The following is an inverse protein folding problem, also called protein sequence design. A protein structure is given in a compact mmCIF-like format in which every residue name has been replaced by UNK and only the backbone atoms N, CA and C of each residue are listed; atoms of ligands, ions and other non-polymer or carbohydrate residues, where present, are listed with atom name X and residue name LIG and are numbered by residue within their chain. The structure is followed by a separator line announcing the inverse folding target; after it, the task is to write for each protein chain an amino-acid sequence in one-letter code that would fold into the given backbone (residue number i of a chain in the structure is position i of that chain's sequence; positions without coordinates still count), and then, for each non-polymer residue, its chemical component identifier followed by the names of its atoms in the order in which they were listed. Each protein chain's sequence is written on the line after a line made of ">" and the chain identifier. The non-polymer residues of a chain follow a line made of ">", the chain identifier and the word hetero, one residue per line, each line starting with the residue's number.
data_IF_606802132192
#
_entry.id   IF_606802132192
#
_cell.length_a   1.000
_cell.length_b   1.000
_cell.length_c   1.000
_cell.angle_alpha   90.00
_cell.angle_beta   90.00
_cell.angle_gamma   90.00
#
_symmetry.space_group_name_H-M   'P 1'
#
loop_
_entity.id
_entity.type
_entity.pdbx_description
1 polymer ?
#
# COMPACT_ATOMS: atom_id res chain seq x y z
N UNK A 1 -6.20 7.01 16.75
CA UNK A 1 -6.54 7.55 15.16
C UNK A 1 -7.65 8.70 14.97
N UNK A 2 -8.65 8.51 15.98
CA UNK A 2 -10.23 9.79 15.37
C UNK A 2 -9.31 11.06 15.62
N UNK A 3 -8.32 11.85 16.84
CA UNK A 3 -7.72 12.96 17.23
C UNK A 3 -7.01 13.17 15.66
N UNK A 4 -6.38 12.62 14.90
CA UNK A 4 -5.43 12.48 13.99
C UNK A 4 -6.55 12.88 12.31
N UNK A 5 -7.53 12.03 12.50
CA UNK A 5 -8.32 12.33 11.22
C UNK A 5 -9.19 13.26 11.41
N UNK A 6 -9.88 13.74 12.74
CA UNK A 6 -9.79 15.12 12.53
C UNK A 6 -9.36 16.33 12.32
N UNK A 7 -7.85 16.39 12.79
CA UNK A 7 -6.91 17.25 12.39
C UNK A 7 -6.68 17.75 10.69
N UNK A 8 -6.51 16.33 10.44
CA UNK A 8 -6.42 16.02 9.20
C UNK A 8 -7.51 16.41 8.03
N UNK A 9 -8.93 16.46 8.39
CA UNK A 9 -9.99 16.09 7.64
C UNK A 9 -10.15 16.51 6.21
N UNK A 10 -9.63 17.82 6.05
CA UNK A 10 -9.44 18.11 4.32
C UNK A 10 -8.54 17.26 3.42
N UNK A 11 -7.87 16.82 3.99
CA UNK A 11 -6.12 16.54 3.52
C UNK A 11 -5.91 14.81 3.62
N UNK A 12 -7.28 14.07 3.81
CA UNK A 12 -6.98 12.42 4.37
C UNK A 12 -7.03 11.74 3.00
N UNK A 13 -6.08 11.17 2.24
CA UNK A 13 -6.28 10.39 1.24
C UNK A 13 -6.08 8.91 1.19
N UNK A 14 -6.32 8.20 0.10
CA UNK A 14 -6.06 6.35 0.37
C UNK A 14 -5.37 6.68 -1.30
N UNK A 15 -4.23 5.88 -0.75
CA UNK A 15 -3.20 6.15 -2.17
C UNK A 15 -3.33 4.90 -2.20
N UNK A 16 -3.05 3.71 -3.33
CA UNK A 16 -3.21 2.38 -4.05
C UNK A 16 -1.77 2.56 -4.76
N UNK A 17 -0.87 1.69 -4.60
CA UNK A 17 0.11 2.19 -5.06
C UNK A 17 0.85 0.60 -6.22
N UNK A 18 0.64 0.56 -7.58
CA UNK A 18 1.19 -0.93 -7.98
C UNK A 18 3.10 -0.59 -8.30
N UNK A 19 3.71 -1.65 -7.80
CA UNK A 19 4.89 -1.19 -7.30
C UNK A 19 6.06 -2.66 -8.15
N UNK A 20 5.59 -3.41 -8.64
CA UNK A 20 5.99 -4.67 -9.10
C UNK A 20 5.39 -5.59 -9.94
N UNK A 21 5.13 -6.85 -10.93
CA UNK A 21 5.22 -7.63 -11.15
C UNK A 21 5.99 -8.57 -11.36
N UNK A 22 5.41 -10.12 -10.16
CA UNK A 22 6.54 -10.93 -9.50
C UNK A 22 5.57 -12.12 -10.68
N UNK A 23 6.78 -13.08 -11.35
CA UNK A 23 6.43 -14.13 -12.17
C UNK A 23 5.57 -15.27 -11.02
N UNK A 24 4.81 -16.17 -11.90
CA UNK A 24 4.07 -17.50 -10.84
C UNK A 24 5.47 -18.20 -10.89
N UNK A 25 5.42 -18.30 -9.30
CA UNK A 25 6.75 -19.01 -8.92
C UNK A 25 7.38 -18.10 -8.02
N UNK A 26 7.90 -17.16 -8.48
CA UNK A 26 8.55 -15.93 -7.91
C UNK A 26 7.99 -15.37 -6.33
N UNK A 27 7.18 -15.67 -6.07
CA UNK A 27 6.62 -14.93 -4.66
C UNK A 27 7.76 -14.89 -3.87
N UNK A 28 8.00 -16.10 -3.80
CA UNK A 28 9.15 -16.14 -2.57
C UNK A 28 10.41 -15.36 -2.66
N UNK A 29 10.85 -14.78 -3.60
CA UNK A 29 11.78 -13.26 -4.09
C UNK A 29 11.42 -11.96 -3.38
N UNK A 30 10.35 -11.82 -3.27
CA UNK A 30 10.00 -10.55 -2.34
C UNK A 30 10.70 -10.11 -1.13
N UNK A 31 11.48 -9.59 -1.19
CA UNK A 31 12.27 -8.80 -0.16
C UNK A 31 11.06 -7.53 0.48
N UNK A 32 10.45 -7.83 1.47
CA UNK A 32 9.59 -6.90 1.53
C UNK A 32 10.41 -6.24 2.91
N UNK A 33 11.64 -5.93 3.24
CA UNK A 33 12.35 -4.73 3.97
C UNK A 33 13.26 -3.62 3.35
N UNK A 34 13.62 -4.22 1.95
CA UNK A 34 14.89 -3.59 1.39
C UNK A 34 13.21 -2.88 0.15
N UNK A 35 11.81 -3.38 -0.04
CA UNK A 35 10.58 -2.99 -1.03
C UNK A 35 9.94 -1.79 0.09
N UNK A 36 10.29 -1.99 1.16
CA UNK A 36 9.88 -0.79 2.17
C UNK A 36 10.73 0.49 1.97
N UNK A 37 11.73 0.22 2.58
CA UNK A 37 13.41 1.07 2.46
C UNK A 37 12.89 1.64 1.15
N UNK A 38 13.21 1.14 -0.04
CA UNK A 38 13.12 1.54 -1.59
C UNK A 38 11.65 2.92 -0.92
N UNK A 39 10.19 2.22 -0.64
CA UNK A 39 9.26 2.94 -0.57
C UNK A 39 9.54 4.25 0.28
N UNK A 40 9.79 4.20 0.92
CA UNK A 40 10.46 4.94 2.12
C UNK A 40 11.35 5.83 1.69
N UNK A 41 12.28 5.84 0.43
CA UNK A 41 12.82 6.75 0.04
C UNK A 41 12.20 7.73 -0.90
N UNK A 42 11.63 7.02 -1.96
CA UNK A 42 10.55 7.48 -2.29
C UNK A 42 9.47 8.50 -2.29
N UNK A 43 8.61 8.32 -0.96
CA UNK A 43 8.47 9.04 0.11
C UNK A 43 9.38 10.38 0.29
N UNK A 44 9.85 10.28 0.83
CA UNK A 44 11.55 11.22 0.89
C UNK A 44 11.43 12.23 -0.05
N UNK A 45 11.72 11.59 -1.23
CA UNK A 45 12.12 12.16 -2.57
C UNK A 45 10.82 13.45 -2.97
N UNK A 46 9.20 12.60 -2.85
CA UNK A 46 8.42 13.42 -3.08
C UNK A 46 7.74 14.37 -1.66
N UNK A 47 8.80 14.66 -1.25
CA UNK A 47 8.81 15.36 0.22
C UNK A 47 7.51 15.10 1.14
N UNK A 48 7.40 13.80 1.51
CA UNK A 48 6.15 12.95 2.54
C UNK A 48 6.78 13.85 3.90
N UNK A 49 8.14 14.16 4.02
CA UNK A 49 8.65 14.44 5.32
C UNK A 49 8.02 15.15 5.94
N UNK A 50 7.47 14.78 7.64
CA UNK A 50 6.66 15.42 8.19
C UNK A 50 5.02 14.90 8.02
N UNK A 51 4.73 14.73 7.08
CA UNK A 51 3.38 13.78 7.00
C UNK A 51 3.51 12.27 7.58
N UNK A 52 2.19 11.72 7.52
CA UNK A 52 1.90 10.78 8.11
C UNK A 52 1.44 9.80 6.97
N UNK A 53 1.98 8.56 6.73
CA UNK A 53 1.42 7.31 6.19
C UNK A 53 1.49 6.16 6.74
N UNK A 54 0.24 5.25 6.88
CA UNK A 54 0.60 4.39 7.28
C UNK A 54 -0.71 3.07 6.23
N UNK A 55 -0.64 1.96 5.87
CA UNK A 55 -0.69 0.94 5.55
C UNK A 55 -0.31 -0.07 5.09
N UNK A 56 -0.86 -1.37 4.40
CA UNK A 56 -0.17 -2.29 3.95
C UNK A 56 0.36 -3.01 3.14
N UNK A 57 1.31 -3.46 2.48
CA UNK A 57 1.78 -4.57 1.35
C UNK A 57 1.13 -5.72 1.31
N UNK A 58 0.31 -5.81 -0.12
CA UNK A 58 -0.65 -6.98 -0.53
C UNK A 58 -0.15 -7.24 -1.87
N UNK A 59 -0.26 -8.54 -1.98
CA UNK A 59 -0.05 -8.86 -3.73
C UNK A 59 -1.46 -9.70 -4.57
N UNK A 60 -1.59 -9.25 -5.41
CA UNK A 60 -3.20 -9.80 -6.07
C UNK A 60 -2.58 -10.52 -7.51
N UNK A 61 -2.71 -12.04 -7.58
CA UNK A 61 -2.88 -12.66 -8.52
C UNK A 61 -3.50 -12.08 -9.99
N UNK A 62 -2.31 -11.31 -11.30
CA UNK A 62 -3.21 -11.03 -12.67
C UNK A 62 -3.20 -12.40 -13.68
N UNK A 63 -4.08 -12.49 -14.09
CA UNK A 63 -4.15 -14.35 -14.87
C UNK A 63 -3.87 -13.28 -16.03
N UNK A 64 -3.75 -12.12 -16.54
CA UNK A 64 -3.45 -11.65 -17.71
C UNK A 64 -2.07 -11.57 -18.19
N UNK A 65 -1.02 -11.37 -16.85
CA UNK A 65 -0.33 -10.52 -16.80
C UNK A 65 0.71 -12.13 -16.17
N UNK A 66 0.12 -13.40 -15.67
CA UNK A 66 0.38 -14.63 -15.39
C UNK A 66 1.37 -14.08 -13.96
N UNK A 67 0.76 -13.43 -13.44
CA UNK A 67 2.00 -12.88 -12.01
C UNK A 67 0.90 -11.94 -11.13
N UNK A 68 2.32 -11.93 -9.87
CA UNK A 68 1.51 -11.16 -8.38
C UNK A 68 1.63 -9.77 -8.63
N UNK A 69 1.09 -8.76 -8.72
CA UNK A 69 0.94 -7.57 -8.71
C UNK A 69 1.36 -7.27 -7.69
N UNK A 70 1.97 -6.48 -7.10
CA UNK A 70 2.92 -5.98 -5.92
C UNK A 70 2.07 -4.57 -5.17
N UNK A 71 1.20 -4.26 -4.54
CA UNK A 71 0.87 -3.10 -3.79
C UNK A 71 1.09 -2.65 -2.82
N UNK A 72 0.96 -1.35 -2.74
CA UNK A 72 1.20 -1.04 -1.22
C UNK A 72 -0.55 0.06 -0.77
N UNK A 73 -1.26 -0.59 -0.23
CA UNK A 73 -2.51 0.36 -0.01
C UNK A 73 -2.24 1.09 1.74
N UNK A 74 -2.34 2.67 1.17
CA UNK A 74 -2.03 3.91 2.16
C UNK A 74 -3.16 4.47 2.53
N UNK A 75 -3.17 4.81 4.05
CA UNK A 75 -3.67 6.02 3.98
C UNK A 75 -2.65 6.99 4.33
N UNK A 76 -2.70 8.28 3.68
CA UNK A 76 -1.96 9.32 3.94
C UNK A 76 -2.48 10.77 4.55
N UNK A 77 -1.79 11.23 5.65
CA UNK A 77 -2.57 12.23 6.40
C UNK A 77 -1.86 13.77 6.11
N UNK A 78 -2.52 14.56 5.44
CA UNK A 78 -1.69 16.13 5.67
C UNK A 78 -1.00 16.49 4.30
N UNK A 79 -0.33 15.18 3.86
CA UNK A 79 0.15 15.64 2.55
C UNK A 79 -0.87 16.27 1.31
N UNK A 80 -0.10 17.41 0.87
CA UNK A 80 -0.88 18.36 0.03
C UNK A 80 -0.73 17.96 -1.51
N UNK A 81 -1.90 18.12 -2.32
CA UNK A 81 -1.66 17.74 -4.01
C UNK A 81 -0.21 17.54 -4.31
N UNK A 82 0.84 18.72 -4.68
CA UNK A 82 2.15 18.87 -4.31
C UNK A 82 2.73 17.29 -4.51
N UNK A 83 2.51 16.79 -3.12
CA UNK A 83 3.44 16.38 -2.64
C UNK A 83 2.55 14.82 -3.30
N UNK A 84 1.56 14.30 -3.55
CA UNK A 84 1.52 13.20 -3.71
C UNK A 84 1.08 13.38 -5.57
N UNK A 85 1.64 14.56 -6.34
CA UNK A 85 1.84 14.84 -8.09
C UNK A 85 3.11 14.03 -7.95
N UNK A 86 3.71 14.58 -6.99
CA UNK A 86 5.53 14.01 -7.02
C UNK A 86 5.42 12.72 -7.07
N UNK A 87 5.01 12.53 -6.26
CA UNK A 87 4.52 10.85 -5.71
C UNK A 87 4.19 9.81 -7.34
N UNK A 88 3.31 10.32 -7.59
CA UNK A 88 2.60 9.69 -8.98
C UNK A 88 3.40 9.97 -9.50
N UNK A 89 4.40 11.03 -10.15
CA UNK A 89 5.55 11.24 -11.49
C UNK A 89 6.60 10.42 -11.25
N UNK A 90 6.81 9.74 -9.79
CA UNK A 90 8.01 8.71 -9.90
C UNK A 90 7.65 7.26 -10.26
N UNK A 91 6.40 7.24 -10.72
CA UNK A 91 5.36 5.83 -11.15
C UNK A 91 4.91 5.98 -12.82
N UNK A 92 5.42 7.38 -13.31
CA UNK A 92 5.42 7.53 -14.34
C UNK A 92 5.95 6.27 -15.49
N UNK A 93 6.97 5.73 -15.34
CA UNK A 93 8.12 4.45 -16.08
C UNK A 93 7.30 3.34 -16.09
N UNK A 94 6.43 3.27 -15.24
CA UNK A 94 5.88 1.74 -14.48
C UNK A 94 5.32 1.36 -15.83
N UNK A 95 4.84 -0.53 -16.25
CA UNK A 95 4.37 -0.64 -17.04
C UNK A 95 2.83 -1.41 -16.76
N UNK A 96 2.72 -1.33 -15.33
CA UNK A 96 1.67 -1.64 -14.90
C UNK A 96 0.49 -0.68 -15.34
N UNK A 97 -0.41 -0.99 -15.75
CA UNK A 97 -1.92 -0.22 -16.28
C UNK A 97 -1.98 0.49 -14.61
N UNK A 98 -2.42 1.88 -14.60
CA UNK A 98 -2.81 2.52 -13.76
C UNK A 98 -1.88 2.47 -12.65
N UNK A 99 -0.65 2.75 -12.01
CA UNK A 99 0.69 2.07 -10.91
C UNK A 99 -0.23 2.82 -9.79
N UNK A 100 -0.60 4.23 -10.24
CA UNK A 100 -0.97 5.34 -8.52
C UNK A 100 -2.69 5.38 -8.71
N UNK A 101 -3.22 5.08 -7.91
CA UNK A 101 -4.27 5.68 -7.86
C UNK A 101 -4.62 6.26 -6.44
N UNK A 102 -5.41 7.82 -6.28
CA UNK A 102 -5.33 8.43 -5.19
C UNK A 102 -7.00 8.68 -5.04
N UNK A 103 -7.49 8.56 -3.56
CA UNK A 103 -9.14 9.07 -3.57
C UNK A 103 -9.24 9.81 -1.86
N UNK A 104 -10.65 10.26 -1.94
CA UNK A 104 -10.70 10.76 -1.17
C UNK A 104 -10.98 10.06 0.28
N UNK A 105 -10.86 9.83 1.45
CA UNK A 105 -11.17 8.97 2.42
C UNK A 105 -12.83 9.77 2.95
N UNK A 106 -13.55 8.92 1.86
CA UNK A 106 -14.84 9.16 2.20
C UNK A 106 -15.52 8.03 3.26
N UNK A 107 -15.50 7.12 3.33
CA UNK A 107 -15.85 6.11 4.15
C UNK A 107 -14.54 5.53 5.01
N UNK A 108 -14.40 5.84 6.30
CA UNK A 108 -13.02 5.73 7.15
C UNK A 108 -12.96 4.10 6.90
N UNK A 109 -14.25 3.87 7.39
CA UNK A 109 -14.21 2.29 8.17
C UNK A 109 -13.99 0.92 7.20
N UNK A 110 -14.85 1.26 6.10
CA UNK A 110 -14.55 0.22 5.11
C UNK A 110 -13.05 0.49 4.01
N UNK A 111 -12.74 2.53 4.25
CA UNK A 111 -11.67 2.26 3.16
C UNK A 111 -10.10 1.79 3.95
N UNK A 112 -10.42 1.68 5.46
CA UNK A 112 -9.37 1.91 6.35
C UNK A 112 -9.13 -0.04 6.47
N UNK A 113 -10.11 -0.81 6.56
CA UNK A 113 -10.44 -2.05 6.68
C UNK A 113 -9.54 -2.67 5.31
N UNK A 114 -9.48 -1.90 4.04
CA UNK A 114 -8.91 -2.56 3.01
C UNK A 114 -7.60 -2.43 2.84
N UNK A 115 -7.05 -1.65 3.82
CA UNK A 115 -5.31 -1.07 4.01
C UNK A 115 -4.73 -2.14 4.08
N UNK A 116 -4.57 -3.42 4.90
CA UNK A 116 -4.28 -4.39 5.02
C UNK A 116 -4.78 -5.55 4.82
N UNK A 117 -5.31 -6.51 3.86
CA UNK A 117 -5.82 -7.70 3.38
C UNK A 117 -5.28 -8.12 2.59
N UNK A 118 -5.25 -9.50 2.90
CA UNK A 118 -5.10 -10.96 2.21
C UNK A 118 -5.92 -11.42 0.73
N UNK A 119 -5.46 -11.40 -0.08
CA UNK A 119 -6.17 -11.35 -1.36
C UNK A 119 -6.45 -12.99 -1.86
N UNK A 120 -7.31 -13.73 -1.25
CA UNK A 120 -7.44 -15.03 -1.71
C UNK A 120 -8.18 -15.66 -2.88
N UNK A 121 -8.55 -14.43 -3.34
CA UNK A 121 -9.49 -14.42 -4.54
C UNK A 121 -8.95 -13.40 -6.43
N UNK A 122 -9.08 -14.36 -7.01
CA UNK A 122 -8.39 -13.46 -8.44
C UNK A 122 -9.70 -12.50 -9.06
N UNK A 123 -9.81 -11.83 -10.17
CA UNK A 123 -10.89 -11.10 -10.82
C UNK A 123 -10.38 -11.40 -12.22
N UNK A 124 -10.89 -12.33 -13.13
CA UNK A 124 -10.37 -12.55 -14.36
C UNK A 124 -10.49 -11.74 -15.85
N UNK A 125 -12.23 -11.08 -15.22
CA UNK A 125 -12.63 -10.22 -16.35
C UNK A 125 -12.60 -9.17 -15.90
N UNK A 126 -12.65 -7.66 -16.90
CA UNK A 126 -12.52 -6.70 -17.17
C UNK A 126 -13.80 -6.02 -15.90
N UNK A 127 -12.98 -5.11 -15.21
CA UNK A 127 -13.96 -3.67 -15.21
C UNK A 127 -14.97 -3.04 -16.18
N UNK A 128 -16.40 -2.96 -16.07
CA UNK A 128 -17.19 -2.65 -16.81
C UNK A 128 -18.24 -1.46 -15.81
N UNK A 129 -17.66 -0.36 -16.49
CA UNK A 129 -17.90 0.66 -15.95
C UNK A 129 -17.59 1.07 -14.68
N UNK A 130 -18.26 1.60 -13.33
CA UNK A 130 -17.74 1.18 -12.15
C UNK A 130 -17.89 0.04 -11.21
N UNK A 131 -18.59 -1.57 -12.23
CA UNK A 131 -18.69 -2.43 -11.51
C UNK A 131 -17.99 -3.35 -11.54
N UNK A 132 -17.09 -4.05 -10.58
CA UNK A 132 -15.83 -4.74 -10.53
C UNK A 132 -16.20 -6.36 -11.03
N UNK A 133 -15.64 -6.76 -11.77
CA UNK A 133 -16.15 -8.16 -12.83
C UNK A 133 -16.12 -9.55 -11.27
N UNK A 134 -16.29 -10.40 -11.23
CA UNK A 134 -17.12 -11.18 -10.39
C UNK A 134 -15.38 -11.81 -9.60
N UNK A 135 -15.39 -12.08 -8.41
CA UNK A 135 -14.58 -12.82 -7.81
C UNK A 135 -14.25 -14.19 -8.13
N UNK A 136 -13.09 -14.96 -8.48
CA UNK A 136 -13.40 -16.07 -8.09
C UNK A 136 -11.70 -16.41 -7.10
N UNK A 137 -11.97 -17.49 -6.86
CA UNK A 137 -11.27 -17.90 -5.65
C UNK A 137 -9.87 -18.55 -6.30
N UNK A 138 -8.49 -18.64 -5.75
CA UNK A 138 -7.33 -18.15 -6.31
C UNK A 138 -7.06 -20.05 -6.53
N UNK A 139 -6.63 -20.18 -8.17
CA UNK A 139 -6.21 -21.72 -8.53
C UNK A 139 -5.50 -22.06 -7.26
N UNK A 140 -5.39 -23.26 -7.50
CA UNK A 140 -4.44 -23.85 -6.18
C UNK A 140 -3.19 -23.82 -6.29
N UNK A 141 -2.74 -23.56 -7.45
CA UNK A 141 -0.83 -23.40 -7.37
C UNK A 141 -0.54 -21.93 -6.67
N UNK A 142 -1.43 -21.12 -7.17
CA UNK A 142 -1.44 -19.67 -6.73
C UNK A 142 -1.90 -19.44 -5.55
N UNK A 143 -2.78 -20.06 -5.06
CA UNK A 143 -3.17 -20.44 -3.37
C UNK A 143 -2.06 -20.76 -2.99
N UNK A 144 -1.33 -21.67 -3.19
CA UNK A 144 0.04 -22.42 -2.55
C UNK A 144 0.97 -22.18 -2.57
N UNK A 145 1.42 -20.96 -3.78
CA UNK A 145 2.72 -20.18 -3.78
C UNK A 145 2.65 -19.26 -2.22
N UNK A 146 0.50 -18.30 -2.69
CA UNK A 146 0.08 -17.48 -1.71
C UNK A 146 0.68 -17.46 -0.28
N UNK A 147 0.09 -19.08 0.19
CA UNK A 147 0.25 -19.24 1.68
C UNK A 147 1.60 -19.67 1.94
N UNK A 148 2.07 -20.06 1.34
CA UNK A 148 4.22 -20.74 1.18
C UNK A 148 4.36 -19.03 1.44
N UNK A 149 4.46 -18.24 1.11
CA UNK A 149 5.29 -17.12 1.16
C UNK A 149 4.28 -16.47 2.45
N UNK A 150 3.34 -15.95 2.32
CA UNK A 150 2.58 -15.62 3.84
C UNK A 150 3.06 -16.85 5.01
N UNK A 151 3.62 -17.96 5.15
CA UNK A 151 3.75 -18.70 6.18
C UNK A 151 5.27 -18.02 6.41
N UNK A 152 5.86 -17.45 6.00
CA UNK A 152 6.87 -17.01 6.60
C UNK A 152 7.56 -15.44 7.41
N UNK A 153 6.25 -15.03 7.42
CA UNK A 153 6.09 -13.75 8.29
C UNK A 153 4.53 -13.39 9.20
N UNK A 154 4.88 -12.59 10.07
CA UNK A 154 4.06 -12.18 10.67
C UNK A 154 2.98 -11.57 9.83
N UNK A 155 1.69 -11.20 10.34
CA UNK A 155 0.37 -10.28 9.46
C UNK A 155 1.07 -8.55 10.05
N UNK A 156 1.97 -8.46 11.51
CA UNK A 156 2.35 -6.97 11.71
C UNK A 156 3.74 -6.20 10.13
N UNK A 157 3.98 -7.80 10.00
CA UNK A 157 5.07 -7.72 8.78
C UNK A 157 4.93 -6.76 7.57
N UNK A 158 3.75 -6.64 6.80
CA UNK A 158 3.08 -6.37 6.29
C UNK A 158 2.58 -4.70 6.44
N UNK A 159 2.69 -4.36 7.56
CA UNK A 159 2.31 -3.27 8.15
C UNK A 159 3.49 -2.31 7.80
N UNK A 160 2.91 -1.36 7.00
CA UNK A 160 4.18 0.10 6.62
C UNK A 160 3.65 1.03 6.92
N UNK A 161 4.44 1.75 8.08
CA UNK A 161 4.22 2.92 8.95
C UNK A 161 5.54 4.01 8.65
N UNK A 162 5.25 5.29 8.22
CA UNK A 162 6.02 6.18 7.71
C UNK A 162 5.45 7.86 8.25
N UNK A 163 6.49 8.14 9.51
CA UNK A 163 6.69 9.22 10.32
C UNK A 163 5.51 8.87 11.89
N UNK A 164 5.28 7.37 11.69
CA UNK A 164 4.28 6.62 12.52
C UNK A 164 5.30 5.69 12.87
N UNK A 165 5.17 4.86 14.23
CA UNK A 165 5.57 3.93 15.00
C UNK A 165 4.25 3.14 15.86
N UNK A 166 4.47 1.98 16.08
CA UNK A 166 3.63 1.11 16.81
C UNK A 166 4.14 1.55 18.51
N UNK A 167 3.34 1.56 19.29
CA UNK A 167 3.65 1.37 20.58
C UNK A 167 2.56 0.62 21.03
N UNK A 168 2.67 -1.04 21.77
CA UNK A 168 1.45 -1.85 22.11
C UNK A 168 0.68 -1.75 20.57
N UNK A 169 -0.38 -1.62 21.29
CA UNK A 169 -1.97 -2.18 20.72
C UNK A 169 -2.17 -0.04 19.43
N UNK A 170 -1.18 0.40 19.73
CA UNK A 170 -1.52 1.99 19.39
C UNK A 170 -0.49 2.36 18.11
N UNK A 171 -1.26 2.84 17.23
CA UNK A 171 0.14 4.09 16.02
C UNK A 171 0.04 5.09 16.49
N UNK A 172 1.08 5.54 16.90
CA UNK A 172 1.21 7.04 17.15
C UNK A 172 2.27 7.84 16.21
N UNK A 173 2.09 9.26 15.84
CA UNK A 173 3.42 9.67 15.59
C UNK A 173 4.81 9.08 15.65
N UNK A 174 6.01 9.63 15.17
CA UNK A 174 7.08 9.51 15.49
C UNK A 174 7.44 10.81 16.14
N UNK A 175 8.42 10.63 17.38
CA UNK A 175 8.67 12.31 17.56
C UNK A 175 9.59 12.95 16.26
N UNK A 176 9.17 14.39 16.66
CA UNK A 176 10.00 15.17 15.23
C UNK A 176 11.03 15.01 16.35
N UNK A 177 12.62 14.41 15.78
CA UNK A 177 13.70 15.06 16.22
C UNK A 177 13.69 16.61 16.23
N UNK A 178 13.90 16.95 17.67
CA UNK A 178 14.40 18.27 17.18
C UNK A 178 15.82 18.53 16.99
N UNK A 179 15.60 19.26 16.15
CA UNK A 179 17.11 19.63 14.95
C UNK A 179 17.55 20.18 16.60
N UNK A 180 18.72 19.66 16.72
CA UNK A 180 19.24 20.15 17.64
C UNK A 180 20.24 22.08 16.68
N UNK A 181 19.60 22.85 17.62
CA UNK A 181 20.05 24.63 17.43
C UNK A 181 21.52 24.06 17.10
N UNK A 182 21.69 24.29 15.84
CA UNK A 182 22.83 24.74 15.60
C UNK A 182 23.07 26.61 15.90
#
# INVERSE_FOLDING_TARGET
>A
MRKLLKRYRKRRRIITILVGLIAHGDLHTIDRKKLFDWFRKRLDKAGFSGFLVAGGLEVAWQPKLNGWVVHFHLLSLGARKKHRDALRASFASSDLKRPFVCQSLRDPRRQISYLLKINTYYRPFAQIGQEKGPAYPLPRPQMEELLSWYANFKPSDFLFLYGLRRQGDRIRPTPKRRSAKR
#
